data_IF_335617101266
#
_entry.id   IF_335617101266
#
_cell.length_a   1.000
_cell.length_b   1.000
_cell.length_c   1.000
_cell.angle_alpha   90.00
_cell.angle_beta   90.00
_cell.angle_gamma   90.00
#
_symmetry.space_group_name_H-M   'P 1'
#
loop_
_entity.id
_entity.type
_entity.pdbx_description
1 polymer ?
#
# COMPACT_ATOMS: atom_id res chain seq x y z
N UNK A 1 -13.85 -17.35 1.81
CA UNK A 1 -13.54 -15.90 1.36
C UNK A 1 -12.77 -14.88 1.15
N UNK A 2 -12.51 -14.15 0.15
CA UNK A 2 -11.39 -12.89 0.23
C UNK A 2 -11.66 -11.93 1.14
N UNK A 3 -11.02 -11.40 1.91
CA UNK A 3 -11.48 -10.59 2.68
C UNK A 3 -10.39 -8.55 2.52
N UNK A 4 -11.17 -7.98 2.29
CA UNK A 4 -10.54 -6.51 1.75
C UNK A 4 -9.93 -5.99 3.00
N UNK A 5 -8.85 -5.71 2.16
CA UNK A 5 -8.01 -5.15 3.79
C UNK A 5 -7.43 -3.93 3.06
N UNK A 6 -7.34 -3.21 1.89
CA UNK A 6 -6.98 -1.77 1.44
C UNK A 6 -8.18 -1.54 0.17
N UNK A 7 -8.76 -0.32 -0.07
CA UNK A 7 -8.89 0.17 -1.44
C UNK A 7 -9.16 1.58 -1.37
N UNK A 8 -8.68 1.83 -2.73
CA UNK A 8 -8.10 3.06 -3.46
C UNK A 8 -9.06 3.07 -4.49
N UNK A 9 -10.20 4.18 -4.77
CA UNK A 9 -10.43 4.14 -5.60
C UNK A 9 -10.48 5.44 -6.34
N UNK A 10 -9.58 6.53 -5.85
CA UNK A 10 -9.09 7.83 -5.94
C UNK A 10 -10.10 8.81 -5.28
N UNK A 11 -9.44 10.15 -5.46
CA UNK A 11 -9.86 11.25 -4.25
C UNK A 11 -8.53 11.49 -3.75
N UNK A 12 -8.75 13.36 -3.26
CA UNK A 12 -7.82 14.11 -3.49
C UNK A 12 -7.44 13.72 -1.63
N UNK A 13 -7.82 13.83 -0.88
CA UNK A 13 -7.90 13.30 0.28
C UNK A 13 -7.97 11.93 1.37
N UNK A 14 -8.43 10.98 0.66
CA UNK A 14 -8.51 9.41 1.08
C UNK A 14 -7.53 9.46 2.02
N UNK A 15 -6.25 9.08 2.19
CA UNK A 15 -5.22 8.98 2.28
C UNK A 15 -3.98 9.72 2.43
N UNK A 16 -4.45 10.56 2.55
CA UNK A 16 -3.63 11.84 2.74
C UNK A 16 -4.18 12.53 4.66
N UNK A 17 -2.95 13.02 4.39
CA UNK A 17 -2.90 13.28 6.19
C UNK A 17 -3.01 12.33 7.33
N UNK A 18 -3.58 11.05 7.07
CA UNK A 18 -3.59 10.08 7.91
C UNK A 18 -2.61 9.83 9.06
N UNK A 19 -3.22 10.04 10.26
CA UNK A 19 -1.97 9.90 11.04
C UNK A 19 -1.69 7.90 11.44
N UNK A 20 -0.42 7.85 12.19
CA UNK A 20 -0.23 6.71 12.44
C UNK A 20 -1.34 6.13 13.11
N UNK A 21 -1.88 6.78 14.48
CA UNK A 21 -3.17 6.07 15.07
C UNK A 21 -4.32 6.15 14.36
N UNK A 22 -4.84 6.39 13.35
CA UNK A 22 -5.86 6.19 12.07
C UNK A 22 -5.19 5.20 10.67
N UNK A 23 -3.98 5.06 10.67
CA UNK A 23 -3.79 3.78 9.93
C UNK A 23 -3.79 2.66 10.69
N UNK A 24 -2.85 2.75 11.92
CA UNK A 24 -3.00 1.44 13.10
C UNK A 24 -4.51 1.06 13.49
N UNK A 25 -5.67 1.42 13.57
CA UNK A 25 -7.16 1.24 14.19
C UNK A 25 -7.88 1.33 12.31
N UNK A 26 -7.22 1.68 11.13
CA UNK A 26 -8.25 1.55 10.15
C UNK A 26 -9.12 2.39 9.62
N UNK A 27 -9.59 3.38 8.62
CA UNK A 27 -10.58 4.23 8.24
C UNK A 27 -11.28 4.13 6.97
N UNK A 28 -12.15 4.55 6.83
CA UNK A 28 -12.96 4.41 5.60
C UNK A 28 -13.48 5.83 4.87
N UNK A 29 -13.77 6.20 3.90
CA UNK A 29 -14.76 6.96 3.51
C UNK A 29 -16.10 6.90 3.01
N UNK A 30 -16.21 7.59 2.78
CA UNK A 30 -18.20 7.80 1.80
C UNK A 30 -18.07 7.49 0.15
N UNK A 31 -16.50 7.63 -0.24
CA UNK A 31 -16.26 7.31 -1.30
C UNK A 31 -16.08 5.68 -1.71
N UNK A 32 -15.82 5.19 -0.33
CA UNK A 32 -15.33 3.96 -0.73
C UNK A 32 -14.11 3.45 -0.19
N UNK A 33 -13.45 4.46 -0.01
CA UNK A 33 -11.80 4.23 0.30
C UNK A 33 -11.97 3.47 1.25
N UNK A 34 -10.82 2.85 1.66
CA UNK A 34 -10.57 1.70 2.78
C UNK A 34 -9.12 1.57 3.16
N UNK A 35 -9.18 1.28 4.64
CA UNK A 35 -7.86 0.64 4.96
C UNK A 35 -8.38 -0.10 6.33
N UNK A 36 -8.14 -1.43 6.25
CA UNK A 36 -8.40 -2.33 7.38
C UNK A 36 -7.82 -2.00 8.97
N UNK A 37 -7.07 -1.54 8.77
CA UNK A 37 -5.74 -1.02 10.44
C UNK A 37 -4.79 -2.11 10.45
N UNK A 38 -3.44 -1.74 10.64
CA UNK A 38 -2.27 -2.04 10.75
C UNK A 38 -2.09 -3.40 12.29
N UNK A 39 -2.63 -2.98 12.88
CA UNK A 39 -3.04 -3.84 13.89
C UNK A 39 -4.05 -4.86 13.69
N UNK A 40 -5.02 -4.98 12.90
CA UNK A 40 -5.75 -5.82 12.81
C UNK A 40 -5.29 -6.97 11.38
N UNK A 41 -4.08 -6.00 10.63
CA UNK A 41 -2.84 -6.82 9.72
C UNK A 41 -2.40 -7.45 10.37
N UNK A 42 -1.65 -6.98 11.26
CA UNK A 42 -0.60 -7.65 12.15
C UNK A 42 -1.54 -8.83 12.52
N UNK A 43 -2.34 -9.10 13.76
CA UNK A 43 -3.31 -10.20 14.16
C UNK A 43 -3.99 -10.87 13.26
N UNK A 44 -3.87 -10.52 11.89
CA UNK A 44 -4.10 -11.36 11.25
C UNK A 44 -3.05 -12.43 10.21
N UNK A 45 -2.17 -11.79 9.98
CA UNK A 45 -1.03 -12.28 8.75
C UNK A 45 0.03 -13.23 9.91
N UNK A 46 0.31 -12.85 10.92
CA UNK A 46 1.03 -13.59 11.86
C UNK A 46 0.26 -15.41 11.95
N UNK A 47 -1.12 -15.63 12.00
CA UNK A 47 -1.38 -16.90 11.65
C UNK A 47 -0.70 -17.41 10.57
N UNK A 48 0.02 -16.87 9.84
CA UNK A 48 0.35 -17.68 8.45
C UNK A 48 -0.61 -18.20 7.11
N UNK A 49 -1.83 -18.12 7.59
CA UNK A 49 -2.92 -18.58 7.31
C UNK A 49 -3.32 -17.61 5.33
N UNK A 50 -2.62 -16.45 5.16
CA UNK A 50 -3.02 -16.06 3.96
C UNK A 50 -1.93 -15.53 3.23
N UNK A 51 -2.63 -15.36 1.95
CA UNK A 51 -1.83 -14.79 1.01
C UNK A 51 -1.71 -13.34 0.79
N UNK A 52 -0.90 -12.52 -0.03
CA UNK A 52 -1.76 -11.15 -0.10
C UNK A 52 -1.95 -11.00 -1.88
N UNK A 53 -3.28 -10.31 -2.35
CA UNK A 53 -3.88 -10.00 -3.78
C UNK A 53 -3.65 -8.91 -3.58
N UNK A 54 -3.41 -8.73 -4.78
CA UNK A 54 -4.15 -6.92 -5.03
C UNK A 54 -4.57 -7.19 -6.72
N UNK A 55 -5.57 -6.52 -7.00
CA UNK A 55 -6.52 -6.04 -8.10
C UNK A 55 -6.30 -4.97 -8.28
N UNK A 56 -5.45 -4.41 -9.40
CA UNK A 56 -5.51 -3.01 -9.94
C UNK A 56 -6.03 -2.85 -11.36
N UNK A 57 -6.58 -1.65 -11.54
CA UNK A 57 -7.34 -1.38 -12.51
C UNK A 57 -6.46 0.08 -13.39
N UNK A 58 -6.06 -0.18 -14.86
CA UNK A 58 -5.42 0.46 -15.19
C UNK A 58 -5.83 2.14 -15.39
N UNK A 59 -5.24 2.60 -15.19
CA UNK A 59 -5.97 4.17 -15.84
C UNK A 59 -5.99 4.67 -17.50
N UNK A 60 -5.14 4.10 -17.70
CA UNK A 60 -5.28 4.29 -19.22
C UNK A 60 -6.03 3.16 -20.17
N UNK A 61 -6.82 2.23 -19.73
CA UNK A 61 -7.69 1.47 -20.40
C UNK A 61 -8.81 0.93 -18.78
N UNK A 62 -9.34 1.23 -18.20
CA UNK A 62 -10.47 0.46 -17.49
C UNK A 62 -10.79 -0.36 -17.27
N UNK A 63 -10.91 -0.88 -18.34
CA UNK A 63 -11.34 -2.44 -18.89
C UNK A 63 -9.94 -3.12 -18.54
N UNK A 64 -8.99 -3.03 -18.76
CA UNK A 64 -8.09 -3.55 -17.99
C UNK A 64 -7.14 -3.51 -16.76
N UNK A 65 -8.30 -5.10 -16.13
CA UNK A 65 -7.19 -5.18 -14.46
C UNK A 65 -6.03 -6.34 -14.54
N UNK A 66 -5.52 -6.11 -13.76
CA UNK A 66 -4.12 -6.86 -13.26
C UNK A 66 -3.74 -7.42 -12.12
N UNK A 67 -3.77 -8.60 -11.71
CA UNK A 67 -3.07 -8.95 -10.37
C UNK A 67 -1.63 -9.33 -10.10
N UNK A 68 -1.62 -9.22 -8.66
CA UNK A 68 -0.14 -9.04 -7.77
C UNK A 68 -0.71 -10.33 -7.13
N UNK A 69 0.47 -11.51 -6.75
CA UNK A 69 0.15 -12.18 -5.72
C UNK A 69 1.27 -12.39 -5.32
N UNK A 70 1.09 -12.74 -3.86
CA UNK A 70 2.71 -12.97 -2.85
C UNK A 70 2.20 -14.33 -1.88
N UNK A 71 2.90 -15.22 -1.92
CA UNK A 71 2.69 -16.23 -0.88
C UNK A 71 2.64 -15.83 0.23
N UNK A 72 3.69 -15.07 0.49
CA UNK A 72 4.04 -14.59 2.13
C UNK A 72 3.86 -13.04 1.85
N UNK A 73 2.60 -12.80 3.33
CA UNK A 73 2.60 -11.59 3.32
C UNK A 73 2.43 -11.39 4.70
N UNK A 74 3.19 -10.73 5.98
CA UNK A 74 3.18 -10.99 6.74
C UNK A 74 3.19 -9.51 7.32
N UNK A 75 2.18 -8.30 8.42
CA UNK A 75 2.84 -7.68 9.09
C UNK A 75 3.46 -7.53 10.45
N UNK A 76 4.81 -7.61 10.75
CA UNK A 76 4.87 -7.15 12.26
C UNK A 76 4.11 -6.26 13.51
N UNK A 77 4.22 -6.80 14.73
CA UNK A 77 3.58 -5.37 15.63
C UNK A 77 3.69 -4.49 15.46
N UNK A 78 3.33 -3.59 16.60
CA UNK A 78 3.78 -1.78 16.36
C UNK A 78 5.27 -1.91 16.66
N UNK A 79 6.09 -2.78 17.78
CA UNK A 79 6.97 -2.62 18.25
C UNK A 79 8.24 -2.75 17.16
N UNK A 80 7.67 -2.92 16.40
CA UNK A 80 8.69 -3.00 15.00
C UNK A 80 8.05 -2.04 13.95
N UNK A 81 7.37 -0.97 14.55
CA UNK A 81 6.70 -0.34 13.07
C UNK A 81 5.99 -1.26 12.11
N UNK A 82 5.35 -1.91 12.72
CA UNK A 82 4.41 -2.98 11.82
C UNK A 82 5.49 -3.21 10.15
N UNK A 83 6.51 -3.95 10.78
CA UNK A 83 7.41 -3.98 9.50
C UNK A 83 6.82 -5.16 8.62
N UNK A 84 7.28 -5.06 7.00
CA UNK A 84 6.62 -5.75 6.38
C UNK A 84 7.30 -6.95 5.57
N UNK A 85 7.17 -8.02 5.84
CA UNK A 85 7.43 -9.62 5.11
C UNK A 85 6.92 -9.99 3.79
N UNK A 86 7.52 -9.93 2.68
CA UNK A 86 6.68 -10.09 1.50
C UNK A 86 7.47 -11.15 0.57
N UNK A 87 7.66 -12.00 0.06
CA UNK A 87 7.88 -12.81 -1.02
C UNK A 87 6.60 -13.73 -1.83
N UNK A 88 7.14 -14.59 -3.13
CA UNK A 88 6.91 -15.17 -3.90
C UNK A 88 5.83 -14.75 -4.64
N UNK A 89 6.29 -13.51 -5.41
CA UNK A 89 5.49 -12.73 -6.35
C UNK A 89 4.80 -13.81 -7.21
N UNK A 90 3.25 -13.43 -7.46
CA UNK A 90 3.39 -13.95 -9.08
C UNK A 90 1.67 -13.16 -9.92
N UNK A 91 1.35 -12.89 -10.70
CA UNK A 91 0.53 -12.43 -11.60
C UNK A 91 1.05 -11.75 -12.91
N UNK A 92 0.27 -10.94 -13.09
CA UNK A 92 -0.08 -10.20 -14.46
C UNK A 92 -0.05 -8.49 -14.51
N UNK A 93 0.64 -8.11 -13.53
CA UNK A 93 0.58 -6.54 -12.77
C UNK A 93 2.18 -6.26 -13.61
N UNK A 94 2.86 -6.86 -14.39
CA UNK A 94 4.31 -6.51 -14.77
C UNK A 94 5.35 -7.24 -13.68
N UNK A 95 6.00 -5.47 -13.43
CA UNK A 95 7.04 -5.79 -12.04
C UNK A 95 6.39 -6.20 -11.02
N UNK A 96 7.56 -7.08 -9.99
CA UNK A 96 7.47 -7.26 -8.93
C UNK A 96 7.52 -5.70 -7.70
N UNK A 97 6.34 -5.04 -8.39
CA UNK A 97 6.98 -3.65 -7.31
C UNK A 97 6.45 -3.87 -5.36
N UNK A 98 5.87 -4.63 -5.07
CA UNK A 98 5.54 -4.66 -3.30
C UNK A 98 7.45 -5.48 -3.05
N UNK A 99 7.83 -5.76 -3.54
CA UNK A 99 9.34 -6.93 -2.81
C UNK A 99 10.14 -5.37 -3.21
N UNK A 100 10.58 -4.13 -3.42
CA UNK A 100 10.99 -3.38 -3.32
C UNK A 100 10.92 -3.07 -1.66
N UNK A 101 9.83 -3.08 -1.14
CA UNK A 101 9.15 -2.68 0.31
C UNK A 101 9.60 -3.46 1.43
N UNK A 102 9.74 -4.70 0.77
CA UNK A 102 10.11 -5.35 1.73
C UNK A 102 11.36 -5.40 2.85
N UNK A 103 10.86 -5.93 4.09
CA UNK A 103 11.69 -5.30 5.72
C UNK A 103 11.85 -3.97 5.79
N UNK A 104 10.61 -3.37 5.42
CA UNK A 104 10.59 -1.79 5.68
C UNK A 104 9.71 -1.70 6.60
N UNK A 105 9.43 -0.74 7.71
CA UNK A 105 9.10 -0.15 8.51
C UNK A 105 7.64 0.78 7.94
N UNK A 106 6.48 0.87 8.50
CA UNK A 106 5.37 1.77 8.23
C UNK A 106 5.94 2.92 8.23
N UNK A 107 5.29 4.28 7.45
CA UNK A 107 5.96 5.79 7.61
C UNK A 107 4.36 6.24 7.35
N UNK A 108 3.82 7.47 8.53
CA UNK A 108 2.98 8.43 8.54
C UNK A 108 3.79 9.45 8.22
N UNK A 109 2.97 10.44 8.01
CA UNK A 109 3.32 11.66 7.75
C UNK A 109 3.77 12.50 9.36
N UNK A 110 3.11 11.86 10.55
CA UNK A 110 3.06 12.14 11.58
C UNK A 110 4.25 11.12 12.63
N UNK A 111 4.85 9.92 12.04
CA UNK A 111 5.76 9.17 11.84
C UNK A 111 6.53 8.06 10.89
N UNK A 112 7.74 9.14 11.15
CA UNK A 112 8.55 8.95 10.25
C UNK A 112 9.63 7.90 10.19
N UNK A 113 9.54 6.70 9.74
CA UNK A 113 10.06 5.50 9.55
C UNK A 113 11.19 4.53 8.76
N UNK A 114 11.05 5.49 7.48
CA UNK A 114 11.49 5.34 6.22
C UNK A 114 13.16 5.81 6.25
N UNK A 115 13.87 5.57 5.21
CA UNK A 115 15.51 6.06 5.64
C UNK A 115 15.72 7.38 4.47
N UNK A 116 14.45 7.71 4.13
CA UNK A 116 14.78 9.14 2.83
C UNK A 116 14.96 9.81 3.57
N UNK A 117 15.54 10.98 2.71
CA UNK A 117 16.54 12.17 3.40
C UNK A 117 16.72 12.94 2.12
N UNK A 118 15.21 13.51 2.04
CA UNK A 118 15.08 14.73 1.05
C UNK A 118 14.42 15.74 1.73
N UNK A 119 14.93 17.16 2.23
CA UNK A 119 14.52 17.61 2.84
C UNK A 119 13.43 18.78 2.49
N UNK A 120 13.09 18.74 1.23
CA UNK A 120 12.19 19.83 0.98
C UNK A 120 10.42 18.77 1.73
N UNK A 121 10.39 17.54 1.62
CA UNK A 121 9.68 17.11 2.28
C UNK A 121 9.75 16.27 3.79
N UNK A 122 10.25 17.18 4.42
CA UNK A 122 10.70 17.11 5.57
C UNK A 122 11.28 15.17 5.53
N UNK A 123 12.55 14.70 4.69
CA UNK A 123 12.67 13.77 4.86
C UNK A 123 11.50 12.37 5.34
N UNK A 124 10.49 12.91 4.73
CA UNK A 124 9.25 11.79 4.92
C UNK A 124 8.47 11.41 4.01
N UNK A 125 8.51 10.11 3.30
CA UNK A 125 8.41 9.64 1.68
C UNK A 125 6.33 9.68 2.07
N UNK A 126 5.39 9.54 3.37
CA UNK A 126 4.96 9.39 3.34
C UNK A 126 4.09 11.09 3.24
N UNK A 127 4.51 12.29 3.29
CA UNK A 127 4.45 13.65 2.97
C UNK A 127 4.63 13.57 1.70
N UNK A 128 5.60 12.92 0.93
CA UNK A 128 6.30 13.25 -0.28
C UNK A 128 4.95 12.46 -0.96
N UNK A 129 4.32 11.36 -0.75
CA UNK A 129 3.57 10.00 -1.82
C UNK A 129 1.99 10.51 -1.21
N UNK A 130 1.93 11.22 0.14
CA UNK A 130 0.67 11.50 0.25
C UNK A 130 -0.20 10.60 1.11
N UNK A 131 0.44 9.60 1.40
CA UNK A 131 -0.64 8.42 2.56
C UNK A 131 0.79 7.35 3.12
N UNK A 132 0.27 6.64 4.04
CA UNK A 132 1.02 5.74 4.70
C UNK A 132 1.43 4.84 4.25
N UNK A 133 2.35 4.27 3.99
CA UNK A 133 2.90 2.91 3.51
C UNK A 133 4.08 2.25 4.01
N UNK A 134 4.84 1.15 3.56
CA UNK A 134 6.18 0.31 3.92
C UNK A 134 7.26 1.24 3.05
N UNK A 135 7.98 2.53 2.83
CA UNK A 135 8.47 3.12 2.36
C UNK A 135 10.02 3.03 2.17
N UNK A 136 11.01 2.80 1.15
CA UNK A 136 11.91 3.46 1.30
C UNK A 136 12.83 4.69 0.80
N UNK A 137 12.51 4.70 -0.45
CA UNK A 137 13.31 6.50 -0.85
C UNK A 137 12.44 6.30 -2.37
N UNK A 138 11.19 6.49 -2.32
CA UNK A 138 10.20 6.44 -1.54
C UNK A 138 10.10 4.81 -1.72
N UNK A 139 9.08 4.24 -2.96
CA UNK A 139 8.82 2.67 -3.09
C UNK A 139 8.02 3.06 -4.78
N UNK A 140 8.32 1.75 -5.20
CA UNK A 140 7.71 1.00 -6.54
C UNK A 140 6.48 1.09 -6.65
N UNK A 141 5.56 1.14 -5.58
CA UNK A 141 4.37 1.28 -5.95
C UNK A 141 3.31 2.24 -5.08
N UNK A 142 2.79 2.66 -5.15
CA UNK A 142 1.82 3.83 -4.28
C UNK A 142 0.44 3.32 -4.30
N UNK A 143 -0.15 2.62 -3.47
CA UNK A 143 -1.28 2.43 -3.88
C UNK A 143 -2.66 3.16 -2.80
N UNK A 144 -1.86 3.65 -1.81
CA UNK A 144 -2.32 4.71 -0.89
C UNK A 144 -1.99 6.17 -1.10
N UNK A 145 -1.79 6.01 -2.07
CA UNK A 145 -0.93 7.75 -2.71
C UNK A 145 -2.48 8.21 -2.38
N UNK A 146 -2.70 9.94 -2.88
CA UNK A 146 -3.62 11.06 -3.17
C UNK A 146 -2.96 11.47 -4.78
N UNK A 147 -4.08 11.61 -5.34
CA UNK A 147 -3.98 12.06 -6.61
C UNK A 147 -3.47 13.72 -6.37
N UNK A 148 -2.33 14.14 -7.03
CA UNK A 148 -2.08 15.29 -7.32
C UNK A 148 -1.03 16.02 -5.72
N UNK A 149 -0.64 14.87 -5.20
CA UNK A 149 0.40 15.15 -4.06
C UNK A 149 1.11 14.32 -4.77
N UNK A 150 2.49 14.74 -4.94
CA UNK A 150 3.74 13.88 -5.45
C UNK A 150 3.03 13.06 -6.60
N UNK A 151 2.05 13.18 -7.35
CA UNK A 151 1.73 12.97 -8.70
C UNK A 151 0.76 11.68 -8.31
N UNK A 152 -0.07 10.75 -9.21
CA UNK A 152 -1.04 9.87 -9.08
C UNK A 152 -0.63 8.64 -8.24
N UNK A 153 -1.77 7.72 -7.47
CA UNK A 153 -1.13 6.34 -7.68
C UNK A 153 -1.00 5.44 -8.50
N UNK A 154 0.18 4.45 -8.53
CA UNK A 154 0.63 3.69 -9.09
C UNK A 154 1.01 2.78 -8.86
N UNK A 155 1.56 1.60 -9.65
CA UNK A 155 2.43 0.35 -9.82
C UNK A 155 3.22 0.31 -10.93
N UNK A 156 4.70 0.37 -10.00
CA UNK A 156 5.72 0.20 -11.66
C UNK A 156 5.43 -0.67 -12.60
N UNK A 157 5.52 -0.41 -13.98
CA UNK A 157 5.47 -1.19 -15.10
C UNK A 157 4.49 -1.95 -15.21
N UNK A 158 3.13 -1.28 -14.31
CA UNK A 158 1.73 -1.99 -14.94
C UNK A 158 1.49 -1.33 -15.60
N UNK A 159 0.76 -2.46 -16.87
CA UNK A 159 0.97 -2.44 -18.45
C UNK A 159 -0.54 -1.06 -18.21
N UNK A 160 -0.13 -0.33 -19.52
CA UNK A 160 -0.71 0.97 -20.09
C UNK A 160 0.28 1.91 -19.19
N UNK A 161 1.28 2.22 -18.55
CA UNK A 161 1.74 3.62 -18.40
C UNK A 161 1.91 3.79 -16.96
N UNK A 162 1.81 2.24 -15.74
CA UNK A 162 2.06 2.40 -14.36
C UNK A 162 0.68 3.08 -13.08
N UNK A 163 0.07 3.89 -14.21
CA UNK A 163 -0.84 5.16 -13.33
C UNK A 163 -2.59 4.26 -13.21
N UNK A 164 -2.84 3.99 -12.09
CA UNK A 164 -3.93 3.36 -11.46
C UNK A 164 -5.09 4.35 -11.42
N UNK A 165 -6.38 3.90 -12.10
CA UNK A 165 -7.32 4.12 -11.62
C UNK A 165 -8.61 3.26 -10.19
N UNK A 166 -8.07 2.35 -9.75
CA UNK A 166 -8.34 1.90 -8.85
C UNK A 166 -7.11 0.51 -8.16
N UNK A 167 -7.11 0.47 -6.88
CA UNK A 167 -6.27 -0.71 -6.44
C UNK A 167 -7.39 -1.18 -5.06
N UNK A 168 -7.13 -2.40 -5.09
CA UNK A 168 -7.57 -3.50 -3.52
C UNK A 168 -6.19 -4.53 -3.91
N UNK A 169 -6.46 -4.32 -1.90
CA UNK A 169 -5.51 -5.59 -1.30
C UNK A 169 -6.45 -6.28 -0.62
N UNK A 170 -6.04 -7.88 -0.80
CA UNK A 170 -7.46 -8.05 -0.59
C UNK A 170 -6.10 -10.20 0.45
N UNK A 171 -6.59 -10.17 1.48
CA UNK A 171 -6.10 -11.55 1.96
C UNK A 171 -7.08 -12.90 1.32
N UNK A 172 -6.13 -13.84 0.74
CA UNK A 172 -6.95 -15.02 0.48
C UNK A 172 -6.26 -16.01 1.54
N UNK A 173 -6.97 -16.82 1.55
CA UNK A 173 -6.72 -18.26 1.89
C UNK A 173 -5.91 -18.94 1.22
N UNK A 174 -4.48 -19.30 1.86
CA UNK A 174 -3.28 -20.58 1.37
C UNK A 174 -3.94 -21.59 1.24
#
# INVERSE_FOLDING_TARGET
>A
MPLLIQQNVGGYTAFLNRSWEEFKVGFNDSSGNYWLGNELLHQLTVTNRYKLRFDLQSRANHSNHYTAEYSTFLVLSEQTNYMLHVSGYSGNAGYDALSHHNGLMFTTYDRDNDPWTYSRYNNNCAVYEGGGFWYKNCGYCRVNGARGVGGDFYWLSLPGGGLMQTSRMWLTCR
#
